data_IF_079453818815
#
_entry.id   IF_079453818815
#
_cell.length_a   1.000
_cell.length_b   1.000
_cell.length_c   1.000
_cell.angle_alpha   90.00
_cell.angle_beta   90.00
_cell.angle_gamma   90.00
#
_symmetry.space_group_name_H-M   'P 1'
#
loop_
_entity.id
_entity.type
_entity.pdbx_description
1 polymer ?
#
# COMPACT_ATOMS: atom_id res chain seq x y z
N UNK A 1 -20.89 35.01 53.73
CA UNK A 1 -19.36 35.78 53.14
C UNK A 1 -18.89 34.70 52.02
N UNK A 2 -19.52 34.64 50.89
CA UNK A 2 -18.88 33.46 49.68
C UNK A 2 -17.65 34.18 48.90
N UNK A 3 -17.19 33.57 48.98
CA UNK A 3 -15.84 33.88 48.26
C UNK A 3 -15.96 32.77 47.09
N UNK A 4 -16.62 33.22 45.90
CA UNK A 4 -16.19 32.08 44.05
C UNK A 4 -15.01 32.56 44.16
N UNK A 5 -14.28 31.47 44.11
CA UNK A 5 -12.47 31.05 43.76
C UNK A 5 -12.68 30.85 41.96
N UNK A 6 -12.65 31.97 41.11
CA UNK A 6 -12.21 32.34 39.87
C UNK A 6 -11.23 31.01 39.50
N UNK A 7 -11.45 29.72 39.03
CA UNK A 7 -10.21 29.23 38.37
C UNK A 7 -9.78 29.70 37.40
N UNK A 8 -8.66 29.92 36.88
CA UNK A 8 -8.36 30.39 35.57
C UNK A 8 -8.29 28.99 34.37
N UNK A 9 -8.68 29.28 33.49
CA UNK A 9 -9.06 28.55 32.48
C UNK A 9 -7.22 28.32 31.56
N UNK A 10 -6.50 27.41 31.87
CA UNK A 10 -5.19 27.38 30.86
C UNK A 10 -5.85 26.57 30.14
N UNK A 11 -6.04 27.56 28.76
CA UNK A 11 -6.07 27.02 27.26
C UNK A 11 -4.74 26.54 27.09
N UNK A 12 -4.14 25.45 27.25
CA UNK A 12 -3.07 24.92 26.79
C UNK A 12 -2.91 24.66 25.55
N UNK A 13 -2.87 25.81 24.25
CA UNK A 13 -2.54 25.52 23.15
C UNK A 13 -1.56 24.91 23.46
N UNK A 14 -1.44 23.60 22.98
CA UNK A 14 -0.53 23.05 22.46
C UNK A 14 -0.17 23.20 21.03
N UNK A 15 0.43 23.92 20.43
CA UNK A 15 1.02 23.74 19.50
C UNK A 15 1.49 22.47 18.90
N UNK A 16 0.77 21.60 18.29
CA UNK A 16 1.15 20.60 17.23
C UNK A 16 2.15 21.21 16.08
N UNK A 17 3.35 21.09 16.44
CA UNK A 17 4.09 21.46 15.18
C UNK A 17 4.07 20.50 14.19
N UNK A 18 2.37 20.83 13.45
CA UNK A 18 2.28 19.93 11.85
C UNK A 18 4.21 19.58 11.31
N UNK A 19 5.09 18.27 11.84
CA UNK A 19 5.72 18.05 10.67
C UNK A 19 5.04 18.74 9.29
N UNK A 20 5.69 19.41 8.47
CA UNK A 20 5.03 19.34 6.73
C UNK A 20 6.01 17.98 6.41
N UNK A 21 5.01 16.89 6.38
CA UNK A 21 5.02 15.94 5.56
C UNK A 21 4.92 16.34 3.84
N UNK A 22 5.92 16.27 3.49
CA UNK A 22 5.63 16.90 1.94
C UNK A 22 4.83 15.77 1.33
N UNK A 23 3.94 15.68 1.05
CA UNK A 23 2.90 15.00 0.41
C UNK A 23 3.89 15.21 -1.44
N UNK A 24 4.54 14.17 -1.47
CA UNK A 24 4.50 14.04 -2.65
C UNK A 24 3.48 13.69 -3.58
N UNK A 25 3.05 14.38 -4.34
CA UNK A 25 1.84 14.14 -5.26
C UNK A 25 2.46 13.00 -6.28
N UNK A 26 1.33 11.76 -5.82
CA UNK A 26 0.91 10.89 -6.54
C UNK A 26 2.65 9.29 -6.49
N UNK A 27 3.01 9.87 -5.62
CA UNK A 27 4.17 8.37 -5.72
C UNK A 27 3.42 7.32 -4.99
N UNK A 28 3.72 6.39 -5.28
CA UNK A 28 2.74 4.83 -4.50
C UNK A 28 4.02 4.08 -4.27
N UNK A 29 3.98 2.53 -3.76
CA UNK A 29 5.41 1.86 -3.52
C UNK A 29 5.91 1.44 -4.42
N UNK A 30 5.25 0.82 -5.93
CA UNK A 30 5.82 0.34 -7.08
C UNK A 30 6.44 1.55 -7.39
N UNK A 31 5.94 2.62 -7.34
CA UNK A 31 7.11 4.06 -8.34
C UNK A 31 8.31 4.33 -7.05
N UNK A 32 8.34 3.92 -5.66
CA UNK A 32 9.60 4.21 -5.09
C UNK A 32 10.38 2.48 -5.35
N UNK A 33 10.03 1.35 -5.61
CA UNK A 33 10.45 0.35 -5.68
C UNK A 33 11.24 0.37 -7.00
N UNK A 34 10.44 0.86 -8.48
CA UNK A 34 10.59 0.74 -9.98
C UNK A 34 12.47 2.22 -10.01
N UNK A 35 12.01 3.37 -8.80
CA UNK A 35 12.49 4.65 -9.25
C UNK A 35 14.05 3.99 -8.13
N UNK A 36 14.20 3.59 -7.18
CA UNK A 36 15.36 2.83 -7.03
C UNK A 36 15.92 1.79 -7.61
N UNK A 37 15.09 0.57 -8.01
CA UNK A 37 15.61 -0.43 -8.87
C UNK A 37 16.44 0.14 -10.18
N UNK A 38 15.69 1.18 -10.80
CA UNK A 38 17.16 1.88 -12.29
C UNK A 38 18.10 2.13 -11.55
N UNK A 39 18.77 1.78 -10.38
CA UNK A 39 20.14 2.62 -10.23
C UNK A 39 20.64 0.89 -9.59
N UNK A 40 20.39 0.22 -9.54
CA UNK A 40 20.83 -1.35 -9.72
C UNK A 40 22.65 -1.12 -10.25
N UNK A 41 23.27 -1.92 -9.34
CA UNK A 41 24.22 -1.95 -10.05
C UNK A 41 25.72 -0.79 -10.41
N UNK A 42 25.03 0.23 -10.09
CA UNK A 42 25.67 1.66 -9.46
C UNK A 42 26.62 1.59 -8.60
N UNK A 43 27.76 1.50 -9.29
CA UNK A 43 28.80 1.77 -8.27
C UNK A 43 28.74 2.41 -6.03
N UNK A 44 28.99 1.74 -5.66
CA UNK A 44 29.33 2.68 -4.58
C UNK A 44 30.67 3.61 -4.51
N UNK A 45 30.60 4.63 -4.26
CA UNK A 45 31.33 6.10 -4.47
C UNK A 45 31.42 6.94 -3.40
N UNK A 46 32.31 6.87 -1.96
CA UNK A 46 32.00 8.01 -0.68
C UNK A 46 31.69 9.34 -1.32
N UNK A 47 30.66 9.95 -0.79
CA UNK A 47 30.54 11.32 -1.46
C UNK A 47 29.84 11.17 -2.62
N UNK A 48 28.99 10.29 -3.00
CA UNK A 48 28.57 10.22 -4.83
C UNK A 48 27.08 10.29 -4.31
N UNK A 49 26.54 10.96 -5.49
CA UNK A 49 25.55 11.38 -5.27
C UNK A 49 24.74 11.31 -6.92
N UNK A 50 25.34 10.77 -8.00
CA UNK A 50 24.96 10.57 -9.20
C UNK A 50 24.96 9.34 -9.65
N UNK A 51 24.61 8.51 -11.41
CA UNK A 51 25.03 7.66 -11.61
C UNK A 51 26.31 6.87 -11.83
N UNK A 52 27.45 8.04 -11.79
CA UNK A 52 28.64 7.91 -11.44
C UNK A 52 29.20 6.95 -10.26
N UNK A 53 28.44 6.99 -9.56
CA UNK A 53 28.44 6.43 -8.02
C UNK A 53 27.66 6.75 -6.83
N UNK A 54 27.18 6.54 -6.27
CA UNK A 54 26.58 7.07 -4.72
C UNK A 54 27.22 6.26 -3.82
N UNK A 55 26.76 7.05 -2.76
CA UNK A 55 26.96 6.51 -1.27
C UNK A 55 25.97 6.03 -0.30
N UNK A 56 25.98 5.79 0.03
CA UNK A 56 24.42 4.99 1.17
C UNK A 56 23.01 6.00 0.69
N UNK A 57 23.60 7.20 1.47
CA UNK A 57 22.58 8.51 1.52
C UNK A 57 22.36 9.08 0.13
N UNK A 58 23.51 9.44 -0.13
CA UNK A 58 23.09 9.95 -1.80
C UNK A 58 22.36 9.21 -3.10
N UNK A 59 22.53 8.20 -2.75
CA UNK A 59 21.37 7.18 -3.33
C UNK A 59 20.05 7.00 -2.60
N UNK A 60 19.96 7.47 -1.70
CA UNK A 60 18.77 7.59 -0.73
C UNK A 60 18.05 8.88 -1.39
N UNK A 61 18.80 9.74 -1.12
CA UNK A 61 18.44 11.56 -1.32
C UNK A 61 18.03 11.05 -3.35
N UNK A 62 18.91 10.27 -3.98
CA UNK A 62 18.53 10.64 -5.57
C UNK A 62 16.57 10.28 -5.83
N UNK A 63 16.64 8.79 -4.93
CA UNK A 63 15.22 7.93 -5.43
C UNK A 63 14.51 9.07 -4.72
N UNK A 64 14.30 9.52 -3.66
CA UNK A 64 13.55 10.47 -2.85
C UNK A 64 13.39 11.92 -3.93
N UNK A 65 14.40 12.25 -4.39
CA UNK A 65 14.34 13.76 -5.32
C UNK A 65 13.67 13.23 -6.91
N UNK A 66 13.46 11.92 -7.19
CA UNK A 66 13.00 11.29 -8.42
C UNK A 66 11.57 11.46 -8.42
N UNK A 67 11.36 11.32 -7.30
CA UNK A 67 10.12 11.55 -6.59
C UNK A 67 9.27 12.91 -6.04
N UNK A 68 10.09 13.40 -6.29
CA UNK A 68 9.92 14.99 -5.91
C UNK A 68 9.95 15.18 -4.14
N UNK A 69 10.85 14.51 -3.38
CA UNK A 69 11.02 14.36 -2.01
C UNK A 69 12.08 14.80 -1.90
N UNK A 70 12.30 15.78 -1.11
CA UNK A 70 13.93 16.16 -0.42
C UNK A 70 14.51 15.68 0.75
N UNK A 71 15.42 14.97 0.25
CA UNK A 71 15.88 14.50 1.87
C UNK A 71 17.14 15.24 1.82
N UNK A 72 18.11 15.29 3.41
CA UNK A 72 18.91 15.75 3.67
C UNK A 72 20.47 14.56 3.16
N UNK A 73 21.49 15.43 3.23
CA UNK A 73 22.59 14.85 2.26
C UNK A 73 23.01 13.63 2.96
N UNK A 74 23.02 13.49 4.16
CA UNK A 74 24.10 12.22 5.21
C UNK A 74 23.06 11.08 5.62
N UNK A 75 23.35 10.20 6.02
CA UNK A 75 22.28 9.08 6.87
C UNK A 75 22.06 9.93 8.04
N UNK A 76 22.95 10.25 8.68
CA UNK A 76 22.74 11.04 10.30
C UNK A 76 21.61 12.47 10.23
N UNK A 77 21.59 12.90 9.17
CA UNK A 77 20.53 13.57 9.17
C UNK A 77 19.37 13.35 8.48
N UNK A 78 19.19 11.92 7.37
CA UNK A 78 18.29 11.43 6.86
C UNK A 78 17.57 10.83 7.79
N UNK A 79 18.35 10.52 8.81
CA UNK A 79 17.73 9.54 10.71
C UNK A 79 17.20 11.05 11.24
N UNK A 80 17.39 12.24 11.16
CA UNK A 80 16.54 12.87 11.82
C UNK A 80 15.31 13.34 11.11
N UNK A 81 15.09 13.00 9.64
CA UNK A 81 13.98 13.85 9.31
C UNK A 81 13.12 12.70 9.27
N UNK A 82 11.80 13.36 8.59
CA UNK A 82 10.48 12.25 9.19
C UNK A 82 10.16 11.59 10.42
N UNK A 83 8.95 11.21 10.25
CA UNK A 83 8.46 10.27 11.67
C UNK A 83 9.13 8.96 11.61
N UNK A 84 9.57 8.39 13.14
CA UNK A 84 9.56 7.11 13.82
C UNK A 84 8.87 5.86 13.33
N UNK A 85 9.44 4.89 12.73
CA UNK A 85 8.84 4.01 12.48
C UNK A 85 9.51 2.37 13.26
N UNK A 86 8.47 1.65 13.92
CA UNK A 86 8.68 0.84 14.84
C UNK A 86 9.01 -0.39 13.78
N UNK A 87 10.16 -1.29 14.36
CA UNK A 87 10.59 -2.37 12.92
C UNK A 87 9.56 -3.66 12.18
N UNK A 88 8.28 -3.60 13.54
CA UNK A 88 7.21 -4.37 12.78
C UNK A 88 6.16 -3.78 12.01
N UNK A 89 6.47 -2.46 11.75
CA UNK A 89 5.38 -1.47 11.19
C UNK A 89 5.85 -1.14 9.87
N UNK A 90 7.24 -1.57 9.45
CA UNK A 90 8.03 -1.28 7.87
C UNK A 90 7.38 -0.83 7.24
N UNK A 91 7.50 -0.26 6.21
CA UNK A 91 6.45 -0.42 5.08
C UNK A 91 7.13 0.14 3.71
N UNK A 92 7.00 0.22 2.87
CA UNK A 92 7.77 0.36 1.59
C UNK A 92 7.79 1.49 1.10
N UNK A 93 9.21 2.59 0.98
CA UNK A 93 9.66 3.63 1.31
C UNK A 93 10.12 4.32 2.52
N UNK A 94 9.98 3.07 3.50
CA UNK A 94 10.43 3.70 5.10
C UNK A 94 12.04 4.06 4.69
N UNK A 95 12.86 5.00 5.44
CA UNK A 95 14.06 4.31 5.39
C UNK A 95 14.88 4.03 6.84
N UNK A 96 15.58 2.75 6.01
CA UNK A 96 15.94 1.74 7.27
C UNK A 96 17.68 2.18 7.53
N UNK A 97 17.79 2.10 8.82
CA UNK A 97 19.18 3.12 9.47
C UNK A 97 19.87 1.85 10.07
N UNK A 98 21.50 2.09 9.62
CA UNK A 98 22.17 0.81 10.95
C UNK A 98 23.44 1.75 10.91
N UNK A 99 24.13 1.00 12.11
CA UNK A 99 25.66 0.96 12.36
C UNK A 99 26.76 0.49 11.97
N UNK A 100 27.03 0.51 10.76
CA UNK A 100 28.06 -0.50 10.12
C UNK A 100 29.45 0.11 10.84
N UNK A 101 29.91 1.44 11.19
CA UNK A 101 31.70 1.48 11.50
C UNK A 101 31.33 1.85 13.27
N UNK A 102 30.51 1.06 13.40
CA UNK A 102 30.74 1.12 15.18
C UNK A 102 30.61 2.22 16.30
N UNK A 103 29.72 3.33 15.37
CA UNK A 103 29.13 3.91 16.34
C UNK A 103 27.83 5.06 15.44
N UNK A 104 27.07 5.58 16.17
CA UNK A 104 25.43 6.16 15.59
C UNK A 104 25.49 5.76 14.09
N UNK A 105 24.38 6.30 13.79
CA UNK A 105 23.93 6.22 12.10
C UNK A 105 24.89 6.36 11.18
N UNK A 106 25.80 4.84 10.68
CA UNK A 106 26.53 4.93 9.28
C UNK A 106 26.40 4.81 7.86
N UNK A 107 25.12 4.17 8.12
CA UNK A 107 24.57 3.65 6.63
C UNK A 107 22.73 3.85 6.99
N UNK A 108 22.52 3.93 5.79
CA UNK A 108 20.82 3.61 5.36
C UNK A 108 20.34 3.20 4.20
N UNK A 109 19.28 2.62 4.09
CA UNK A 109 18.40 1.50 2.90
C UNK A 109 17.01 2.65 2.54
N UNK A 110 16.80 1.99 1.71
CA UNK A 110 15.23 2.39 1.45
C UNK A 110 14.77 0.81 1.88
N UNK A 111 13.57 0.59 2.48
CA UNK A 111 12.73 -0.93 2.47
C UNK A 111 12.05 -0.76 1.55
N UNK A 112 11.91 -2.08 0.74
CA UNK A 112 11.16 -2.67 -0.50
C UNK A 112 10.06 -3.64 -0.32
N UNK A 113 10.19 -4.09 1.14
CA UNK A 113 9.20 -5.29 1.67
C UNK A 113 9.11 -6.35 1.69
N UNK A 114 9.32 -7.24 2.00
CA UNK A 114 9.43 -8.78 2.45
C UNK A 114 11.13 -8.85 3.33
N UNK A 115 11.03 -7.78 4.34
CA UNK A 115 12.63 -7.48 5.22
C UNK A 115 13.38 -7.20 4.04
N UNK A 116 13.62 -7.05 3.09
CA UNK A 116 14.34 -6.28 1.98
C UNK A 116 14.64 -4.79 2.31
N UNK A 117 15.82 -4.24 1.67
CA UNK A 117 16.22 -3.04 1.56
C UNK A 117 16.76 -2.91 -0.02
N UNK A 118 16.72 -1.88 -0.62
CA UNK A 118 17.38 -1.52 -1.62
C UNK A 118 18.69 -0.47 -1.16
N UNK A 119 19.98 -0.42 -0.82
CA UNK A 119 20.80 0.47 -0.57
C UNK A 119 22.44 0.26 -1.85
N UNK A 120 22.87 1.72 -1.96
CA UNK A 120 24.58 1.44 -1.87
C UNK A 120 25.60 1.32 -0.77
N UNK A 121 26.23 0.18 -1.57
CA UNK A 121 27.45 -0.45 -0.42
C UNK A 121 28.72 -0.47 -1.40
N UNK A 122 29.49 -0.64 0.06
CA UNK A 122 31.31 -0.79 -0.46
C UNK A 122 31.05 -2.01 -1.38
N UNK A 123 31.62 -2.03 -2.68
CA UNK A 123 31.97 -3.46 -3.11
C UNK A 123 31.08 -4.01 -4.19
N UNK A 124 29.59 -3.93 -3.64
CA UNK A 124 28.58 -4.27 -4.79
C UNK A 124 27.81 -2.81 -5.60
N UNK A 125 27.42 -1.93 -4.95
CA UNK A 125 27.14 -0.90 -5.37
C UNK A 125 25.62 -0.90 -4.79
N UNK A 126 24.69 -0.34 -6.08
CA UNK A 126 23.47 -0.69 -5.42
C UNK A 126 23.10 -1.70 -5.29
N UNK A 127 22.46 -2.49 -4.88
CA UNK A 127 21.81 -3.96 -4.39
C UNK A 127 20.92 -3.82 -3.46
N UNK A 128 20.51 -5.07 -3.34
CA UNK A 128 19.42 -5.67 -2.13
C UNK A 128 20.21 -6.34 -1.42
N UNK A 129 19.77 -5.94 0.01
CA UNK A 129 19.63 -7.05 1.17
C UNK A 129 18.97 -7.08 1.91
N UNK A 130 18.90 -8.09 3.13
CA UNK A 130 17.69 -8.27 4.21
C UNK A 130 18.09 -7.67 5.18
N UNK A 131 17.30 -7.01 5.42
CA UNK A 131 17.48 -5.90 6.81
C UNK A 131 17.51 -6.91 7.82
N UNK A 132 16.97 -8.13 7.80
CA UNK A 132 17.32 -8.88 9.03
C UNK A 132 17.93 -10.01 8.88
N UNK A 133 18.96 -10.23 8.17
CA UNK A 133 20.04 -11.07 7.96
C UNK A 133 20.76 -10.99 9.20
N UNK A 134 20.94 -11.95 9.80
CA UNK A 134 21.54 -12.61 11.35
C UNK A 134 23.22 -12.27 11.07
N UNK A 135 24.11 -12.43 9.89
CA UNK A 135 24.90 -12.45 9.63
C UNK A 135 25.51 -10.66 9.72
N UNK A 136 24.99 -10.01 9.34
CA UNK A 136 25.55 -8.39 9.08
C UNK A 136 24.72 -7.35 9.34
N UNK A 137 23.45 -7.31 8.64
CA UNK A 137 22.36 -6.10 9.03
C UNK A 137 21.20 -5.99 9.79
N UNK A 138 21.03 -7.31 10.57
CA UNK A 138 19.55 -7.25 11.18
C UNK A 138 20.60 -6.86 12.65
N UNK A 139 21.70 -7.39 13.28
CA UNK A 139 22.41 -6.88 14.98
C UNK A 139 22.99 -5.53 14.36
N UNK A 140 23.10 -4.64 13.27
CA UNK A 140 23.13 -3.25 13.44
C UNK A 140 21.95 -2.42 13.05
N UNK A 141 20.71 -2.98 12.68
CA UNK A 141 19.88 -2.13 13.05
C UNK A 141 19.28 -1.49 13.93
N UNK A 142 19.74 0.05 13.44
CA UNK A 142 19.35 1.03 14.53
C UNK A 142 17.94 1.65 14.97
N UNK A 143 17.57 1.75 13.84
CA UNK A 143 15.76 2.32 13.16
C UNK A 143 15.30 2.98 12.45
N UNK A 144 14.07 3.39 11.94
CA UNK A 144 13.54 3.61 10.74
C UNK A 144 12.71 4.65 10.86
N UNK A 145 12.85 5.70 9.69
CA UNK A 145 11.93 7.14 9.09
C UNK A 145 11.55 6.93 8.35
N UNK A 146 10.04 7.54 8.46
CA UNK A 146 8.85 7.48 7.22
C UNK A 146 9.42 9.32 6.97
N UNK A 147 9.43 8.96 5.41
CA UNK A 147 9.84 10.83 5.09
C UNK A 147 8.82 11.51 4.07
N UNK A 148 8.30 10.24 3.51
CA UNK A 148 6.68 10.40 2.75
C UNK A 148 5.73 8.92 3.01
N UNK A 149 4.79 9.17 2.77
CA UNK A 149 3.97 8.34 2.88
C UNK A 149 3.71 8.19 1.66
N UNK A 150 3.69 6.51 1.03
CA UNK A 150 3.72 6.26 -0.14
C UNK A 150 2.66 5.04 -0.33
N UNK A 151 1.92 5.03 0.69
CA UNK A 151 0.53 4.35 0.90
C UNK A 151 -0.21 5.00 -0.66
N UNK A 152 -0.67 4.19 -1.31
CA UNK A 152 -1.47 4.62 -2.32
C UNK A 152 -2.07 5.66 -1.95
N UNK A 153 -2.01 6.51 -2.93
CA UNK A 153 -2.89 7.97 -2.46
C UNK A 153 -3.84 7.66 -1.90
N UNK A 154 -4.84 7.90 -1.10
CA UNK A 154 -6.20 8.07 -0.70
C UNK A 154 -6.25 8.95 -1.80
N UNK A 155 -7.23 8.43 -3.42
CA UNK A 155 -6.85 8.98 -4.90
C UNK A 155 -7.58 10.17 -4.55
N UNK A 156 -7.10 11.23 -4.09
CA UNK A 156 -7.61 12.41 -4.61
C UNK A 156 -8.60 12.19 -5.59
N UNK A 157 -10.00 12.27 -5.38
CA UNK A 157 -11.00 11.98 -6.37
C UNK A 157 -10.84 12.74 -7.54
N UNK A 158 -9.98 13.45 -7.86
CA UNK A 158 -9.81 13.76 -9.59
C UNK A 158 -8.75 13.14 -9.87
N UNK A 159 -8.04 12.04 -9.88
CA UNK A 159 -7.35 11.43 -11.11
C UNK A 159 -7.90 10.11 -11.80
N UNK A 160 -8.78 9.42 -10.78
CA UNK A 160 -9.33 8.28 -11.49
C UNK A 160 -10.61 8.51 -12.32
N UNK A 161 -11.05 8.18 -13.49
CA UNK A 161 -12.10 8.32 -14.00
C UNK A 161 -13.27 7.04 -13.59
N UNK A 162 -14.22 7.16 -12.48
CA UNK A 162 -14.83 6.22 -12.15
C UNK A 162 -15.99 6.14 -12.88
N UNK A 163 -16.11 6.89 -14.14
CA UNK A 163 -17.01 6.02 -14.56
C UNK A 163 -16.62 5.26 -15.61
N UNK A 164 -15.16 4.92 -15.78
CA UNK A 164 -14.43 3.80 -16.33
C UNK A 164 -13.83 2.83 -15.51
N UNK A 165 -13.65 2.96 -14.12
CA UNK A 165 -13.10 2.29 -13.28
C UNK A 165 -14.00 1.80 -11.57
N UNK A 166 -14.02 0.61 -11.22
CA UNK A 166 -14.63 0.46 -10.12
C UNK A 166 -14.16 1.08 -8.79
N UNK A 167 -14.92 1.69 -8.22
CA UNK A 167 -14.75 2.32 -6.84
C UNK A 167 -14.97 0.59 -5.33
N UNK A 168 -14.56 0.90 -4.13
CA UNK A 168 -14.43 -0.41 -3.58
C UNK A 168 -16.33 -0.22 -3.03
N UNK A 169 -16.61 1.38 -2.99
CA UNK A 169 -18.10 1.22 -2.67
C UNK A 169 -19.29 1.55 -3.59
N UNK A 170 -18.60 0.96 -5.21
CA UNK A 170 -19.39 1.00 -6.10
C UNK A 170 -19.42 -0.75 -6.22
N UNK A 171 -18.46 -1.28 -5.87
CA UNK A 171 -18.66 -2.19 -5.99
C UNK A 171 -19.34 -3.02 -5.16
N UNK A 172 -19.54 -2.43 -3.31
CA UNK A 172 -19.96 -3.08 -2.27
C UNK A 172 -21.96 -2.71 -2.85
N UNK A 173 -22.30 -1.78 -3.18
CA UNK A 173 -23.54 -1.41 -4.09
C UNK A 173 -23.95 -2.70 -4.79
N UNK A 174 -22.86 -2.72 -6.04
CA UNK A 174 -23.79 -3.87 -7.17
C UNK A 174 -23.70 -5.42 -6.43
N UNK A 175 -22.91 -5.58 -5.44
CA UNK A 175 -22.44 -7.34 -4.70
C UNK A 175 -24.14 -7.05 -4.36
N UNK A 176 -24.29 -6.00 -2.86
CA UNK A 176 -25.60 -6.01 -2.61
C UNK A 176 -27.03 -5.92 -3.60
N UNK A 177 -26.92 -5.46 -4.22
CA UNK A 177 -27.83 -5.37 -5.54
C UNK A 177 -27.95 -6.64 -5.57
N UNK A 178 -27.35 -7.42 -6.42
CA UNK A 178 -27.00 -8.88 -7.06
C UNK A 178 -27.49 -10.16 -5.93
N UNK A 179 -26.81 -9.55 -4.87
CA UNK A 179 -27.29 -10.79 -4.00
C UNK A 179 -28.65 -10.27 -3.17
N UNK A 180 -29.29 -9.34 -3.18
CA UNK A 180 -30.39 -8.69 -3.00
C UNK A 180 -30.58 -8.29 -1.48
N UNK A 181 -29.41 -8.05 -1.19
CA UNK A 181 -29.08 -8.03 0.71
C UNK A 181 -30.29 -7.07 1.28
N UNK A 182 -30.53 -6.90 2.15
CA UNK A 182 -31.00 -5.72 3.21
C UNK A 182 -29.67 -4.48 3.56
N UNK A 183 -29.77 -3.06 3.11
CA UNK A 183 -28.51 -1.94 2.77
C UNK A 183 -29.65 -1.32 4.36
N UNK A 184 -30.44 -1.63 4.38
CA UNK A 184 -31.13 -0.63 5.63
C UNK A 184 -30.27 -0.48 6.90
N UNK A 185 -29.64 -1.13 7.37
CA UNK A 185 -28.77 -0.96 8.23
C UNK A 185 -27.15 -0.31 8.25
N UNK A 186 -27.05 0.98 8.08
CA UNK A 186 -25.43 1.94 7.80
C UNK A 186 -24.53 1.53 8.90
N UNK A 187 -24.60 0.82 9.69
CA UNK A 187 -23.79 1.09 11.11
C UNK A 187 -22.58 -0.23 10.26
N UNK A 188 -20.91 0.46 10.15
CA UNK A 188 -19.71 -0.51 10.20
C UNK A 188 -18.93 -0.84 11.03
N UNK A 189 -17.76 -1.47 11.57
CA UNK A 189 -16.69 -1.02 12.16
C UNK A 189 -16.03 -0.29 11.20
N UNK A 190 -15.75 0.27 10.07
CA UNK A 190 -14.90 0.59 9.21
C UNK A 190 -14.94 1.84 9.52
N UNK A 191 -13.81 2.92 10.01
CA UNK A 191 -13.25 4.53 10.82
C UNK A 191 -13.53 5.34 9.70
N UNK A 192 -13.39 5.03 8.19
CA UNK A 192 -14.07 5.97 7.55
C UNK A 192 -15.54 6.11 6.92
N UNK A 193 -16.16 5.26 7.50
CA UNK A 193 -17.45 4.54 6.65
C UNK A 193 -18.52 5.48 7.68
N UNK A 194 -19.08 6.56 7.86
CA UNK A 194 -20.03 6.97 8.49
C UNK A 194 -21.33 6.53 8.39
N UNK A 195 -22.68 6.36 9.56
CA UNK A 195 -23.74 6.19 9.21
C UNK A 195 -24.37 7.10 7.84
N UNK A 196 -23.78 8.28 7.73
CA UNK A 196 -24.23 9.36 6.63
C UNK A 196 -23.44 9.00 5.51
N UNK A 197 -22.44 8.23 5.61
CA UNK A 197 -21.92 7.93 4.13
C UNK A 197 -22.94 7.46 3.04
N UNK A 198 -22.44 8.08 1.89
CA UNK A 198 -23.19 7.51 0.52
C UNK A 198 -22.76 6.18 0.33
N UNK A 199 -23.50 5.29 0.78
CA UNK A 199 -23.62 3.79 0.51
C UNK A 199 -22.99 3.08 1.63
N UNK A 200 -23.32 3.42 2.84
CA UNK A 200 -22.94 3.12 4.06
C UNK A 200 -24.00 2.30 4.25
N UNK A 201 -24.64 1.51 3.88
CA UNK A 201 -25.76 0.70 3.93
C UNK A 201 -25.27 -0.88 3.04
N UNK A 202 -24.84 -0.57 2.15
CA UNK A 202 -24.11 -1.74 1.03
C UNK A 202 -23.05 -1.99 1.94
N UNK A 203 -22.30 -1.10 2.02
CA UNK A 203 -21.15 -1.33 3.04
C UNK A 203 -21.18 -2.24 3.91
N UNK A 204 -22.36 -1.98 4.87
CA UNK A 204 -22.64 -2.84 6.18
C UNK A 204 -22.85 -3.96 5.75
N UNK A 205 -23.82 -4.01 4.70
CA UNK A 205 -24.17 -5.22 4.03
C UNK A 205 -23.06 -6.38 3.68
N UNK A 206 -21.78 -6.51 2.87
CA UNK A 206 -21.31 -6.57 2.40
C UNK A 206 -19.84 -7.36 3.58
N UNK A 207 -19.93 -6.34 4.39
CA UNK A 207 -19.21 -6.42 5.60
C UNK A 207 -19.60 -7.18 6.57
N UNK A 208 -20.64 -7.14 6.92
CA UNK A 208 -21.95 -8.56 7.65
C UNK A 208 -21.44 -9.80 7.32
N UNK A 209 -21.32 -10.35 5.56
CA UNK A 209 -21.30 -11.14 5.15
C UNK A 209 -19.96 -11.72 4.77
N UNK A 210 -18.76 -10.56 5.22
CA UNK A 210 -16.85 -10.85 5.61
C UNK A 210 -16.99 -11.11 4.05
N UNK A 211 -17.78 -10.74 2.73
CA UNK A 211 -16.87 -10.19 1.85
C UNK A 211 -15.94 -9.28 1.80
N UNK A 212 -15.96 -8.27 2.44
CA UNK A 212 -15.42 -6.88 2.37
C UNK A 212 -14.05 -7.07 3.39
N UNK A 213 -13.51 -6.81 3.57
CA UNK A 213 -12.15 -6.49 4.63
C UNK A 213 -11.82 -4.87 4.52
N UNK A 214 -11.71 -4.34 5.62
CA UNK A 214 -11.02 -2.78 5.87
C UNK A 214 -9.85 -3.57 5.49
N UNK A 215 -8.55 -2.38 5.67
CA UNK A 215 -7.37 -2.13 5.42
C UNK A 215 -6.70 -2.66 6.65
N UNK A 216 -5.14 -2.58 7.09
CA UNK A 216 -5.31 -2.40 8.30
C UNK A 216 -5.28 -1.43 9.19
N UNK A 217 -5.52 0.08 9.13
CA UNK A 217 -6.52 0.61 9.98
C UNK A 217 -7.53 0.71 10.45
N UNK A 218 -8.10 -0.39 9.75
CA UNK A 218 -10.00 -0.02 9.88
C UNK A 218 -10.64 0.63 9.13
N UNK A 219 -9.91 0.71 7.88
CA UNK A 219 -10.59 1.44 6.69
C UNK A 219 -11.37 0.96 5.37
N UNK A 220 -12.55 1.27 5.25
CA UNK A 220 -13.22 0.42 4.44
C UNK A 220 -12.33 1.30 2.70
N UNK A 221 -11.94 2.52 2.87
CA UNK A 221 -11.83 3.31 1.50
C UNK A 221 -12.58 3.25 0.35
N UNK A 222 -13.75 3.47 0.59
CA UNK A 222 -14.96 3.93 -0.53
C UNK A 222 -14.30 4.16 -1.60
N UNK A 223 -13.72 5.28 -1.89
CA UNK A 223 -13.24 5.92 -3.09
C UNK A 223 -12.06 5.35 -3.89
N UNK A 224 -11.62 4.31 -3.23
CA UNK A 224 -10.57 3.60 -4.06
C UNK A 224 -10.52 2.58 -4.68
N UNK A 225 -9.92 2.52 -5.99
CA UNK A 225 -10.62 1.58 -7.11
C UNK A 225 -9.92 0.17 -6.44
N UNK A 226 -10.71 -1.00 -7.02
CA UNK A 226 -10.44 -2.05 -6.73
C UNK A 226 -9.55 -2.75 -7.79
N UNK A 227 -8.53 -3.67 -7.62
CA UNK A 227 -7.34 -4.52 -8.76
C UNK A 227 -8.57 -5.60 -8.84
N UNK A 228 -8.19 -6.24 -9.97
CA UNK A 228 -8.52 -7.68 -10.68
C UNK A 228 -8.43 -8.48 -9.87
N UNK A 229 -7.47 -8.86 -9.26
CA UNK A 229 -7.25 -9.73 -7.99
C UNK A 229 -8.11 -9.33 -6.93
N UNK A 230 -8.15 -8.61 -6.31
CA UNK A 230 -9.33 -8.23 -5.48
C UNK A 230 -10.42 -8.54 -5.64
N UNK A 231 -11.23 -8.35 -6.91
CA UNK A 231 -12.51 -8.79 -7.46
C UNK A 231 -12.72 -9.79 -7.45
N UNK A 232 -12.02 -10.74 -7.84
CA UNK A 232 -12.07 -12.21 -8.07
C UNK A 232 -12.08 -12.75 -6.68
N UNK A 233 -11.49 -12.29 -5.70
CA UNK A 233 -11.56 -13.05 -4.54
C UNK A 233 -13.17 -12.20 -3.56
N UNK A 234 -13.57 -10.73 -4.07
CA UNK A 234 -14.57 -10.47 -3.79
C UNK A 234 -15.92 -11.62 -4.42
N UNK A 235 -16.12 -11.87 -5.51
CA UNK A 235 -16.77 -12.45 -6.36
C UNK A 235 -16.71 -14.11 -6.08
N UNK A 236 -15.63 -14.15 -5.45
CA UNK A 236 -15.73 -16.17 -4.96
C UNK A 236 -16.59 -16.07 -3.40
N UNK A 237 -15.81 -14.81 -2.70
CA UNK A 237 -16.84 -15.00 -1.16
C UNK A 237 -18.43 -14.77 -1.50
N UNK A 238 -18.59 -13.15 -2.56
CA UNK A 238 -20.11 -12.98 -2.31
C UNK A 238 -21.01 -14.42 -3.12
N UNK A 239 -20.75 -14.93 -3.74
CA UNK A 239 -20.94 -16.24 -4.73
C UNK A 239 -21.26 -17.64 -4.10
N UNK A 240 -20.90 -17.42 -2.85
CA UNK A 240 -19.54 -19.13 -2.75
C UNK A 240 -19.61 -20.05 -4.02
N UNK A 241 -18.49 -19.15 -5.01
CA UNK A 241 -17.89 -19.97 -6.09
C UNK A 241 -16.72 -21.67 -5.48
N UNK A 242 -17.21 -22.46 -6.00
CA UNK A 242 -16.38 -23.39 -6.12
C UNK A 242 -15.32 -23.35 -7.24
N UNK A 243 -14.33 -24.36 -7.06
CA UNK A 243 -13.58 -24.73 -8.35
C UNK A 243 -14.00 -25.54 -9.07
N UNK A 244 -14.31 -25.59 -10.63
CA UNK A 244 -15.21 -26.24 -11.65
C UNK A 244 -13.79 -26.71 -12.26
N UNK A 245 -13.28 -28.28 -11.87
CA UNK A 245 -12.38 -28.92 -12.95
C UNK A 245 -10.99 -28.73 -12.05
N UNK A 246 -10.47 -29.18 -13.18
CA UNK A 246 -8.78 -28.60 -13.22
C UNK A 246 -8.81 -26.99 -12.93
N UNK A 247 -7.36 -26.99 -12.69
CA UNK A 247 -6.61 -25.40 -12.07
C UNK A 247 -6.44 -24.77 -13.41
N UNK A 248 -7.26 -23.39 -13.21
CA UNK A 248 -6.86 -22.65 -14.69
C UNK A 248 -5.27 -21.77 -13.82
N UNK A 249 -4.56 -21.68 -14.81
CA UNK A 249 -3.13 -20.71 -14.43
C UNK A 249 -2.99 -19.34 -15.32
N UNK A 250 -2.82 -18.78 -15.14
CA UNK A 250 -2.06 -17.45 -16.07
C UNK A 250 -0.86 -17.32 -14.99
N UNK A 251 -0.03 -16.66 -16.46
CA UNK A 251 1.16 -16.74 -16.28
C UNK A 251 1.69 -15.36 -14.75
N UNK A 252 1.30 -14.61 -14.95
CA UNK A 252 1.17 -13.31 -13.95
C UNK A 252 0.39 -13.71 -13.07
N UNK A 253 0.05 -14.92 -12.78
CA UNK A 253 -0.53 -15.32 -11.12
C UNK A 253 0.27 -16.27 -10.49
N UNK A 254 1.83 -15.90 -9.82
CA UNK A 254 1.94 -17.36 -9.06
C UNK A 254 1.21 -17.89 -8.35
N UNK A 255 1.58 -19.43 -8.22
CA UNK A 255 0.71 -20.13 -7.15
C UNK A 255 0.94 -20.03 -6.02
N UNK A 256 1.90 -19.38 -5.27
CA UNK A 256 1.68 -19.14 -4.05
C UNK A 256 1.13 -17.67 -3.59
N UNK A 257 0.89 -16.84 -4.83
CA UNK A 257 -0.10 -15.95 -4.59
C UNK A 257 -0.98 -16.10 -3.69
N UNK A 258 -1.52 -14.94 -2.82
CA UNK A 258 -3.26 -15.21 -1.93
C UNK A 258 -4.52 -14.85 -3.54
N UNK A 259 -3.91 -14.44 -4.21
CA UNK A 259 -5.17 -14.80 -5.11
C UNK A 259 -5.59 -15.88 -6.08
N UNK A 260 -4.07 -16.74 -6.19
CA UNK A 260 -4.34 -17.80 -7.07
C UNK A 260 -5.27 -18.67 -7.21
N UNK A 261 -5.74 -19.16 -6.27
CA UNK A 261 -7.30 -19.87 -5.84
C UNK A 261 -8.18 -19.23 -6.25
N UNK A 262 -8.48 -17.71 -6.03
CA UNK A 262 -9.88 -17.37 -6.48
C UNK A 262 -9.53 -16.92 -7.84
N UNK A 263 -8.70 -16.62 -8.38
CA UNK A 263 -8.26 -16.26 -10.23
C UNK A 263 -8.98 -17.51 -10.12
N UNK A 264 -8.35 -18.58 -10.36
CA UNK A 264 -8.26 -20.26 -10.78
C UNK A 264 -10.05 -20.47 -10.87
N UNK A 265 -10.42 -20.26 -9.35
CA UNK A 265 -11.83 -20.57 -9.39
C UNK A 265 -12.65 -19.73 -10.59
N UNK A 266 -12.83 -18.25 -10.64
CA UNK A 266 -13.51 -17.19 -11.43
C UNK A 266 -13.21 -17.86 -12.86
N UNK A 267 -11.72 -18.20 -13.14
CA UNK A 267 -11.41 -18.74 -14.80
C UNK A 267 -12.37 -20.27 -14.96
N UNK A 268 -12.11 -21.18 -13.92
CA UNK A 268 -12.92 -22.72 -13.91
C UNK A 268 -14.40 -22.43 -14.44
N UNK A 269 -14.98 -21.30 -13.44
CA UNK A 269 -15.83 -20.82 -13.75
C UNK A 269 -16.80 -19.98 -15.43
N UNK A 270 -15.68 -19.95 -16.00
CA UNK A 270 -15.46 -19.41 -16.77
C UNK A 270 -15.88 -17.71 -16.79
N UNK A 271 -15.98 -17.12 -15.99
CA UNK A 271 -16.14 -15.66 -15.38
C UNK A 271 -15.47 -14.61 -16.14
N UNK A 272 -13.80 -15.45 -16.06
CA UNK A 272 -12.81 -15.08 -16.69
C UNK A 272 -12.11 -15.93 -17.60
N UNK A 273 -11.54 -14.73 -18.60
CA UNK A 273 -10.43 -15.74 -19.47
C UNK A 273 -9.25 -15.24 -19.13
N UNK A 274 -8.84 -14.14 -18.51
CA UNK A 274 -7.91 -13.22 -18.37
C UNK A 274 -7.86 -12.20 -19.34
N UNK A 275 -6.88 -11.75 -20.36
CA UNK A 275 -6.59 -10.70 -21.36
C UNK A 275 -6.48 -11.37 -22.13
N UNK A 276 -6.68 -12.59 -22.13
CA UNK A 276 -6.50 -13.19 -23.66
C UNK A 276 -5.13 -13.86 -24.42
N UNK A 277 -3.92 -13.04 -23.54
CA UNK A 277 -2.44 -13.51 -23.98
C UNK A 277 -1.61 -14.24 -22.85
N UNK A 278 -2.46 -15.05 -21.86
CA UNK A 278 -2.41 -15.82 -21.06
C UNK A 278 -2.43 -15.21 -19.93
N UNK A 279 -1.97 -14.06 -19.35
CA UNK A 279 -2.25 -13.03 -17.98
C UNK A 279 -3.78 -13.15 -18.18
N UNK A 280 -3.91 -12.82 -16.54
CA UNK A 280 -4.74 -12.23 -15.41
C UNK A 280 -4.53 -10.96 -15.84
N UNK A 281 -3.94 -9.92 -15.70
CA UNK A 281 -3.98 -8.68 -15.12
C UNK A 281 -4.21 -8.37 -13.52
N UNK A 282 -3.40 -8.95 -12.60
CA UNK A 282 -4.16 -9.73 -11.01
C UNK A 282 -3.99 -7.76 -10.43
N UNK A 283 -2.81 -7.25 -10.54
CA UNK A 283 -2.81 -5.74 -10.22
C UNK A 283 -3.72 -4.56 -10.96
N UNK A 284 -4.15 -4.80 -12.24
CA UNK A 284 -4.85 -4.01 -13.28
C UNK A 284 -6.19 -3.68 -12.50
N UNK A 285 -6.29 -2.50 -12.50
CA UNK A 285 -7.47 -1.86 -11.86
C UNK A 285 -8.98 -2.17 -12.82
N UNK A 286 -9.92 -2.79 -12.55
CA UNK A 286 -11.18 -3.07 -12.52
C UNK A 286 -11.67 -2.00 -13.81
N UNK A 287 -11.87 -2.40 -14.51
CA UNK A 287 -13.88 -1.58 -15.18
C UNK A 287 -14.79 -2.02 -15.01
N UNK A 288 -15.55 -0.49 -14.93
CA UNK A 288 -16.80 -0.67 -14.57
C UNK A 288 -17.89 -1.96 -14.73
N UNK A 289 -17.50 -1.49 -16.18
CA UNK A 289 -17.98 -2.65 -17.64
C UNK A 289 -17.67 -4.09 -17.00
N UNK A 290 -16.55 -4.14 -17.03
CA UNK A 290 -16.14 -5.52 -16.86
C UNK A 290 -16.86 -5.84 -15.44
N UNK A 291 -17.19 -5.88 -14.41
CA UNK A 291 -17.39 -6.04 -12.59
C UNK A 291 -18.72 -6.10 -13.64
N UNK A 292 -19.65 -5.43 -14.62
CA UNK A 292 -21.25 -5.98 -14.33
C UNK A 292 -21.25 -7.21 -15.37
N UNK A 293 -20.35 -7.69 -16.22
CA UNK A 293 -20.05 -8.49 -16.89
C UNK A 293 -19.58 -10.03 -16.24
N UNK A 294 -18.77 -9.42 -15.10
CA UNK A 294 -18.51 -10.93 -14.23
C UNK A 294 -20.03 -11.40 -13.61
N UNK A 295 -20.62 -10.51 -12.97
CA UNK A 295 -22.02 -10.44 -12.35
C UNK A 295 -22.87 -11.22 -13.22
N UNK A 296 -23.23 -10.58 -14.36
CA UNK A 296 -23.82 -11.00 -15.74
C UNK A 296 -24.11 -12.75 -15.65
N UNK A 297 -22.69 -12.85 -15.92
CA UNK A 297 -21.98 -14.44 -16.12
C UNK A 297 -22.28 -15.31 -14.89
N UNK A 298 -22.16 -14.75 -14.14
CA UNK A 298 -22.47 -15.62 -12.29
C UNK A 298 -23.72 -15.66 -12.19
N UNK A 299 -24.79 -14.74 -12.98
CA UNK A 299 -25.89 -14.91 -12.61
C UNK A 299 -26.59 -15.89 -13.23
N UNK A 300 -26.51 -16.15 -14.83
CA UNK A 300 -26.53 -17.11 -15.54
C UNK A 300 -25.87 -17.91 -15.57
N UNK A 301 -25.81 -18.85 -14.65
CA UNK A 301 -25.06 -20.13 -14.34
C UNK A 301 -26.52 -20.86 -13.08
#
# INVERSE_FOLDING_TARGET
>A
MNKKWLLPIFASFMLFSTTNINTAEAATKADVTDTASKYLGVPYKYGGTTTSGFDCSGFTSKVFSDLGIQLNRTSGSQYQQGTAVAKSDLQVGDLVFFNTSGSGISHVGIYIGDGKMIHSQTGQGVSYSNVDDPYYWGSRYVGAKRVATFDAAEVKQAAIDFSVYASRAEVAVQIAKALSLDTSNTTTSFVDVKPTSANAGAIAAVEKLGIFEGDANGKFNPASPITRAQIAKVLVLAFGLENQGDTVAFSDVPQDSWASSYVSILASNGITNGDGDGSFGSDELLKINQLKVFIDRIQQR
#
